data_IF_253173232101
#
_entry.id   IF_253173232101
#
_cell.length_a   1.000
_cell.length_b   1.000
_cell.length_c   1.000
_cell.angle_alpha   90.00
_cell.angle_beta   90.00
_cell.angle_gamma   90.00
#
_symmetry.space_group_name_H-M   'P 1'
#
loop_
_entity.id
_entity.type
_entity.pdbx_description
1 polymer ?
#
# COMPACT_ATOMS: atom_id res chain seq x y z
N UNK A 1 -9.57 -18.99 21.57
CA UNK A 1 -9.82 -17.78 21.09
C UNK A 1 -9.00 -17.57 20.04
N UNK A 2 -9.35 -17.20 18.72
CA UNK A 2 -9.13 -17.23 17.39
C UNK A 2 -7.97 -16.06 17.50
N UNK A 3 -6.95 -16.23 17.17
CA UNK A 3 -5.79 -15.38 17.17
C UNK A 3 -6.26 -13.69 16.79
N UNK A 4 -5.54 -12.77 17.12
CA UNK A 4 -5.95 -11.45 16.62
C UNK A 4 -5.61 -11.17 15.95
N UNK A 5 -6.38 -10.49 14.50
CA UNK A 5 -5.70 -10.03 12.93
C UNK A 5 -6.08 -8.53 12.94
N UNK A 6 -5.19 -7.75 12.43
CA UNK A 6 -5.23 -6.76 11.67
C UNK A 6 -5.23 -6.99 10.09
N UNK A 7 -5.62 -5.46 9.44
CA UNK A 7 -5.48 -5.86 8.47
C UNK A 7 -5.30 -4.40 8.00
N UNK A 8 -3.95 -4.20 7.00
CA UNK A 8 -3.58 -3.30 6.38
C UNK A 8 -3.91 -3.28 4.72
N UNK A 9 -4.78 -1.76 4.64
CA UNK A 9 -4.89 -1.94 3.16
C UNK A 9 -4.50 -0.70 2.13
N UNK A 10 -3.84 -0.94 1.75
CA UNK A 10 -3.41 0.33 0.26
C UNK A 10 -4.27 0.72 -0.53
N UNK A 11 -4.44 2.05 -0.43
CA UNK A 11 -6.13 2.61 -1.60
C UNK A 11 -4.97 3.94 -2.18
N UNK A 12 -4.07 4.27 -1.76
CA UNK A 12 -2.90 5.09 -2.64
C UNK A 12 -1.32 4.98 -1.90
N UNK A 13 -0.52 4.82 -3.37
CA UNK A 13 0.73 4.37 -3.27
C UNK A 13 1.89 5.49 -3.62
N UNK A 14 1.47 6.35 -4.74
CA UNK A 14 2.16 7.38 -5.83
C UNK A 14 2.86 8.51 -4.56
N UNK A 15 3.81 8.75 -5.12
CA UNK A 15 4.48 10.16 -4.75
C UNK A 15 3.94 11.15 -5.35
N UNK A 16 4.24 12.42 -4.37
CA UNK A 16 4.27 13.37 -5.30
C UNK A 16 2.85 14.24 -6.41
N UNK A 17 2.19 13.62 -7.15
CA UNK A 17 1.27 13.20 -7.52
C UNK A 17 0.31 12.58 -8.25
N UNK A 18 -0.39 12.18 -8.48
CA UNK A 18 -1.52 11.34 -8.79
C UNK A 18 -1.03 11.13 -10.40
N UNK A 19 -1.20 9.44 -10.92
CA UNK A 19 -0.89 9.92 -12.46
C UNK A 19 -1.64 8.65 -13.08
N UNK A 20 -2.12 8.86 -13.82
CA UNK A 20 -3.01 7.98 -15.06
C UNK A 20 -2.52 7.31 -16.18
N UNK A 21 -1.47 7.21 -16.19
CA UNK A 21 -0.43 6.22 -17.49
C UNK A 21 -1.03 4.82 -17.36
N UNK A 22 -1.60 4.46 -18.10
CA UNK A 22 -1.79 3.00 -18.64
C UNK A 22 0.04 2.05 -17.99
N UNK A 23 1.18 2.69 -18.32
CA UNK A 23 2.43 1.84 -18.06
C UNK A 23 2.84 1.57 -15.71
N UNK A 24 1.00 2.14 -15.20
CA UNK A 24 1.54 2.66 -14.07
C UNK A 24 -0.46 1.99 -13.24
N UNK A 25 -0.58 1.38 -13.86
CA UNK A 25 -2.18 0.99 -13.21
C UNK A 25 -1.91 -0.57 -12.72
N UNK A 26 -0.70 -1.32 -12.74
CA UNK A 26 -0.72 -2.48 -11.96
C UNK A 26 -0.46 -2.09 -10.17
N UNK A 27 0.50 -0.95 -10.49
CA UNK A 27 0.56 -0.17 -9.05
C UNK A 27 -0.39 0.62 -8.28
N UNK A 28 -1.02 0.95 -9.73
CA UNK A 28 -1.70 2.33 -9.46
C UNK A 28 -0.96 3.71 -9.01
N UNK A 29 -2.15 4.78 -9.47
CA UNK A 29 -1.64 6.21 -9.54
C UNK A 29 -1.93 7.52 -8.56
N UNK A 30 -2.78 6.59 -7.50
CA UNK A 30 -3.39 7.43 -6.61
C UNK A 30 -1.91 7.82 -5.54
N UNK A 31 -2.46 8.87 -4.93
CA UNK A 31 -1.14 9.30 -3.97
C UNK A 31 -1.68 8.62 -2.66
N UNK A 32 -0.58 9.30 -1.51
CA UNK A 32 -0.85 8.17 -0.21
C UNK A 32 -2.15 7.82 0.26
N UNK A 33 -2.72 6.83 0.98
CA UNK A 33 -3.65 6.50 1.92
C UNK A 33 -3.56 5.17 2.12
N UNK A 34 -3.22 4.93 3.29
CA UNK A 34 -3.34 3.19 3.80
C UNK A 34 -4.23 3.42 4.99
N UNK A 35 -5.23 2.36 5.14
CA UNK A 35 -6.01 1.90 6.12
C UNK A 35 -5.50 0.65 6.73
N UNK A 36 -5.69 1.26 8.17
CA UNK A 36 -5.46 -0.03 9.17
C UNK A 36 -6.27 -0.19 10.10
N UNK A 37 -7.14 -1.36 10.06
CA UNK A 37 -8.07 -1.83 10.95
C UNK A 37 -7.51 -2.81 12.05
N UNK A 38 -7.19 -2.33 13.32
CA UNK A 38 -6.90 -3.23 14.39
C UNK A 38 -7.98 -4.23 14.76
N UNK A 39 -7.40 -5.09 15.88
CA UNK A 39 -8.03 -6.48 16.33
C UNK A 39 -9.22 -6.29 16.80
N UNK A 40 -9.36 -4.73 17.75
CA UNK A 40 -10.42 -4.15 18.43
C UNK A 40 -11.14 -3.49 17.74
N UNK A 41 -11.53 -3.57 16.48
CA UNK A 41 -11.87 -3.14 15.42
C UNK A 41 -11.33 -1.56 15.13
N UNK A 42 -10.72 -0.91 15.86
CA UNK A 42 -10.05 0.25 15.79
C UNK A 42 -9.37 0.53 14.55
N UNK A 43 -10.20 1.36 13.88
CA UNK A 43 -9.78 1.68 12.32
C UNK A 43 -8.96 3.47 12.04
N UNK A 44 -7.88 2.95 11.31
CA UNK A 44 -6.80 4.16 11.57
C UNK A 44 -7.19 4.60 9.83
N UNK A 45 -6.71 5.70 9.60
CA UNK A 45 -6.55 6.38 8.41
C UNK A 45 -4.60 6.73 8.49
N UNK A 46 -4.14 6.55 7.36
CA UNK A 46 -2.37 7.06 7.15
C UNK A 46 -2.31 7.79 6.02
N UNK A 47 -2.34 9.14 5.80
CA UNK A 47 -2.91 10.28 5.17
C UNK A 47 -3.74 10.05 4.32
N UNK A 48 -4.28 11.20 3.96
CA UNK A 48 -5.20 11.67 2.85
C UNK A 48 -4.93 12.47 1.50
N UNK A 49 -4.22 11.78 0.97
CA UNK A 49 -4.06 11.92 -0.53
C UNK A 49 -5.16 11.10 -1.21
N UNK A 50 -4.63 10.91 -3.11
CA UNK A 50 -6.39 10.93 -3.48
C UNK A 50 -6.66 9.68 -3.49
N UNK A 51 -6.16 8.44 -2.51
CA UNK A 51 -6.58 7.59 -2.51
C UNK A 51 -7.59 7.38 -1.46
N UNK A 52 -8.08 8.27 -0.89
CA UNK A 52 -9.22 9.09 0.09
C UNK A 52 -10.28 8.64 -0.21
N UNK A 53 -10.59 9.24 -1.65
CA UNK A 53 -11.15 9.42 -2.76
C UNK A 53 -11.85 7.31 -2.43
N UNK A 54 -11.04 7.01 -3.47
CA UNK A 54 -11.61 5.52 -3.46
C UNK A 54 -12.05 4.85 -2.05
N UNK A 55 -11.15 4.82 -1.04
CA UNK A 55 -11.38 4.45 0.27
C UNK A 55 -12.73 4.96 1.14
N UNK A 56 -13.57 6.78 0.40
CA UNK A 56 -14.65 6.78 1.02
C UNK A 56 -15.69 6.27 0.19
N UNK A 57 -15.69 5.66 -0.85
CA UNK A 57 -17.03 5.33 -2.41
C UNK A 57 -16.67 3.76 -1.86
N UNK A 58 -16.04 3.07 -0.84
CA UNK A 58 -16.16 1.69 -0.25
C UNK A 58 -16.55 1.42 0.83
N UNK A 59 -16.65 3.00 1.48
CA UNK A 59 -17.12 3.32 3.40
C UNK A 59 -18.01 2.93 3.46
N UNK A 60 -19.41 3.18 2.54
CA UNK A 60 -20.83 3.01 2.56
C UNK A 60 -21.18 1.43 2.88
N UNK A 61 -20.46 0.77 2.68
CA UNK A 61 -21.18 -0.61 2.54
C UNK A 61 -21.07 -1.79 3.19
N UNK A 62 -20.11 -1.62 4.26
CA UNK A 62 -20.75 -2.85 5.46
C UNK A 62 -21.86 -2.59 6.36
N UNK A 63 -22.32 -0.79 6.90
CA UNK A 63 -22.83 -1.17 8.03
C UNK A 63 -23.78 -0.05 8.75
N UNK A 64 -24.29 0.25 6.73
CA UNK A 64 -25.47 1.34 6.57
C UNK A 64 -26.40 1.62 7.67
N UNK A 65 -26.20 1.87 8.91
CA UNK A 65 -26.20 2.96 9.90
C UNK A 65 -25.11 3.87 11.27
N UNK A 66 -24.46 4.48 10.00
CA UNK A 66 -24.12 5.97 10.58
C UNK A 66 -23.28 5.66 11.53
N UNK A 67 -21.53 6.33 11.91
CA UNK A 67 -21.41 5.83 13.01
C UNK A 67 -19.96 5.48 13.05
N UNK A 68 -18.94 5.61 12.53
CA UNK A 68 -17.63 5.19 12.59
C UNK A 68 -16.85 6.08 13.34
N UNK A 69 -15.85 5.86 13.96
CA UNK A 69 -15.33 6.51 14.97
C UNK A 69 -14.22 6.15 13.95
N UNK A 70 -13.23 7.23 14.03
CA UNK A 70 -11.85 6.93 12.93
C UNK A 70 -10.95 8.02 13.12
N UNK A 71 -9.26 7.03 13.23
CA UNK A 71 -8.64 8.38 13.78
C UNK A 71 -7.67 7.97 12.21
N UNK A 72 -7.41 9.48 11.85
CA UNK A 72 -6.62 10.18 10.76
C UNK A 72 -5.51 10.66 11.27
N UNK A 73 -4.48 9.97 10.55
CA UNK A 73 -2.75 10.00 10.73
C UNK A 73 -2.45 10.62 10.00
N UNK A 74 -2.20 12.47 9.71
CA UNK A 74 -1.36 12.83 8.34
C UNK A 74 0.13 13.34 8.62
N UNK A 75 1.27 12.72 8.25
CA UNK A 75 1.98 12.75 8.13
C UNK A 75 2.58 14.16 7.75
N UNK A 76 2.44 14.72 6.68
CA UNK A 76 2.96 16.35 6.75
C UNK A 76 1.57 16.68 5.67
N UNK A 77 1.94 17.87 5.54
CA UNK A 77 0.54 18.80 4.32
C UNK A 77 1.46 19.10 3.28
N UNK A 78 2.31 18.01 2.70
CA UNK A 78 2.47 17.96 0.96
C UNK A 78 1.21 18.06 0.21
N UNK A 79 0.99 18.38 -0.78
CA UNK A 79 -0.57 18.02 -1.81
C UNK A 79 -1.01 16.55 -1.71
N UNK A 80 0.09 15.72 -2.26
CA UNK A 80 -0.21 14.37 -2.09
C UNK A 80 -0.34 13.45 -0.74
N UNK A 81 -0.53 13.97 -0.06
CA UNK A 81 -0.97 13.71 1.45
C UNK A 81 -2.12 14.47 2.09
N UNK A 82 -2.65 15.18 1.65
CA UNK A 82 -4.05 15.65 1.79
C UNK A 82 -4.70 16.12 0.82
N UNK A 83 -4.69 16.26 -0.47
CA UNK A 83 -5.36 16.24 -2.22
C UNK A 83 -7.06 15.67 -1.98
N UNK A 84 -7.62 14.60 -1.13
CA UNK A 84 -8.18 13.64 -1.12
C UNK A 84 -9.50 14.20 -0.37
N UNK A 85 -9.03 14.98 0.74
CA UNK A 85 -9.84 15.36 2.00
C UNK A 85 -11.71 16.38 1.35
N UNK A 86 -11.21 17.07 0.41
CA UNK A 86 -12.39 17.37 -0.26
C UNK A 86 -13.71 16.51 -0.76
N UNK A 87 -12.78 15.72 -1.00
CA UNK A 87 -13.52 14.32 -1.38
C UNK A 87 -14.32 12.83 -0.96
N UNK A 88 -13.69 13.12 0.40
CA UNK A 88 -14.06 11.90 0.80
C UNK A 88 -15.63 12.01 1.39
N UNK A 89 -16.13 11.42 0.81
CA UNK A 89 -17.83 11.33 1.05
C UNK A 89 -17.83 10.69 2.65
N UNK A 90 -17.54 10.71 3.34
CA UNK A 90 -17.91 10.59 4.62
C UNK A 90 -17.83 11.19 5.79
N UNK A 91 -16.85 12.32 5.09
CA UNK A 91 -16.73 14.04 6.00
C UNK A 91 -18.05 14.57 6.01
N UNK A 92 -19.07 13.97 4.86
CA UNK A 92 -20.08 14.67 4.87
C UNK A 92 -21.62 14.23 5.67
N UNK A 93 -21.32 13.43 6.42
CA UNK A 93 -21.98 12.05 6.43
C UNK A 93 -22.30 12.40 8.44
N UNK A 94 -23.24 13.49 8.86
CA UNK A 94 -23.43 14.21 10.38
C UNK A 94 -22.96 13.16 11.41
N UNK A 95 -22.77 11.74 10.96
CA UNK A 95 -23.20 10.15 12.13
C UNK A 95 -21.37 10.05 12.29
N UNK A 96 -20.96 10.53 11.38
CA UNK A 96 -19.56 10.23 11.82
C UNK A 96 -18.78 10.76 12.76
N UNK A 97 -17.57 10.31 13.18
CA UNK A 97 -16.78 10.84 13.67
C UNK A 97 -14.82 10.70 13.57
N UNK A 98 -14.23 11.42 13.44
CA UNK A 98 -13.07 11.87 12.94
C UNK A 98 -12.23 12.37 13.73
N UNK A 99 -11.27 11.86 14.50
CA UNK A 99 -9.87 12.35 15.00
C UNK A 99 -8.66 12.64 14.35
N UNK A 100 -8.43 13.57 13.79
CA UNK A 100 -7.19 14.29 13.48
C UNK A 100 -5.86 14.40 13.74
N UNK A 101 -4.52 13.84 13.35
CA UNK A 101 -3.70 13.78 14.18
C UNK A 101 -2.33 14.53 13.70
N UNK A 102 -1.82 15.26 13.51
CA UNK A 102 -0.68 15.77 12.66
C UNK A 102 0.38 16.92 13.88
N UNK A 103 1.24 16.99 13.18
CA UNK A 103 2.27 18.07 14.11
C UNK A 103 1.52 19.96 13.53
N UNK A 104 2.15 20.53 14.50
CA UNK A 104 2.54 21.81 14.47
C UNK A 104 3.43 22.47 13.77
N UNK A 105 2.71 23.08 12.49
CA UNK A 105 3.07 23.90 11.26
C UNK A 105 4.18 24.70 11.77
N UNK A 106 5.52 25.12 11.16
CA UNK A 106 5.89 26.40 11.90
C UNK A 106 5.36 27.49 10.87
N UNK A 107 4.87 27.28 10.16
CA UNK A 107 3.84 28.16 8.87
C UNK A 107 3.07 28.58 9.18
N UNK A 108 1.75 27.97 9.92
CA UNK A 108 0.88 27.71 9.98
C UNK A 108 0.05 28.19 11.24
N UNK A 109 1.17 27.77 12.33
CA UNK A 109 1.25 28.14 13.99
C UNK A 109 0.37 27.05 14.61
N UNK A 110 -0.85 27.11 15.13
CA UNK A 110 -1.78 26.67 16.08
C UNK A 110 -3.21 26.21 15.04
N UNK A 111 -3.77 25.15 15.32
CA UNK A 111 -4.61 23.98 14.23
C UNK A 111 -4.11 24.16 12.94
N UNK A 112 -2.73 23.97 12.70
CA UNK A 112 -2.55 24.17 11.99
C UNK A 112 -2.78 23.00 10.23
N UNK A 113 -3.34 21.68 11.16
CA UNK A 113 -4.41 20.87 9.96
C UNK A 113 -5.57 21.46 9.93
N UNK A 114 -6.26 21.90 10.88
CA UNK A 114 -7.62 22.63 10.53
C UNK A 114 -7.36 23.97 9.40
N UNK A 115 -6.42 24.63 9.68
CA UNK A 115 -6.17 25.78 8.42
C UNK A 115 -5.83 24.78 7.61
N UNK A 116 -5.09 23.66 7.00
CA UNK A 116 -5.14 22.96 5.72
C UNK A 116 -6.44 22.64 5.49
N UNK A 117 -6.98 22.01 5.78
CA UNK A 117 -8.80 21.67 5.41
C UNK A 117 -9.21 22.98 4.70
N UNK A 118 -9.27 24.11 5.85
CA UNK A 118 -10.12 25.74 5.80
C UNK A 118 -9.66 25.77 4.04
N UNK A 119 -7.89 25.52 3.79
CA UNK A 119 -7.39 26.42 2.94
C UNK A 119 -8.13 25.84 1.63
N UNK A 120 -7.52 24.49 1.79
CA UNK A 120 -8.34 23.90 0.25
C UNK A 120 -9.42 24.09 -0.03
N UNK A 121 -10.22 24.26 0.75
CA UNK A 121 -11.98 24.34 0.41
C UNK A 121 -12.02 26.12 0.30
N UNK A 122 -11.24 27.13 0.45
CA UNK A 122 -11.26 28.27 0.55
C UNK A 122 -11.71 28.70 -0.85
N UNK A 123 -12.67 29.55 -1.30
CA UNK A 123 -12.82 30.30 -2.52
C UNK A 123 -10.98 30.60 -2.98
N UNK A 124 -10.82 30.70 -4.26
CA UNK A 124 -11.74 30.10 -5.12
C UNK A 124 -11.38 28.89 -6.19
N UNK A 125 -10.97 28.04 -4.83
CA UNK A 125 -10.07 27.10 -4.94
C UNK A 125 -11.08 25.58 -4.97
N UNK A 126 -12.10 25.88 -4.31
CA UNK A 126 -13.18 24.82 -3.89
C UNK A 126 -14.41 25.65 -3.67
N UNK A 127 -15.73 25.25 -4.56
CA UNK A 127 -16.87 25.93 -3.98
C UNK A 127 -17.44 25.92 -3.14
N UNK A 128 -17.18 25.33 -1.92
CA UNK A 128 -18.13 24.61 -0.55
C UNK A 128 -16.19 25.18 0.68
N UNK A 129 -17.19 25.99 1.20
CA UNK A 129 -15.91 25.70 2.53
C UNK A 129 -15.96 24.34 3.44
N UNK A 130 -15.19 24.41 4.66
CA UNK A 130 -15.12 22.97 5.61
C UNK A 130 -16.63 22.93 6.36
N UNK A 131 -17.66 24.18 6.14
CA UNK A 131 -18.43 23.91 6.98
C UNK A 131 -20.05 22.83 6.24
N UNK A 132 -19.58 22.72 4.73
CA UNK A 132 -20.25 21.48 4.33
C UNK A 132 -20.05 20.22 4.91
N UNK A 133 -18.73 20.18 5.00
CA UNK A 133 -18.32 19.00 6.04
C UNK A 133 -18.96 18.46 7.03
N UNK A 134 -20.19 17.85 7.54
CA UNK A 134 -21.24 17.61 8.88
C UNK A 134 -20.14 16.62 9.69
N UNK A 135 -19.80 15.50 9.18
CA UNK A 135 -19.06 14.67 10.88
C UNK A 135 -18.15 15.40 11.62
N UNK A 136 -18.61 14.88 12.74
CA UNK A 136 -17.73 15.22 13.96
C UNK A 136 -16.18 15.21 13.52
N UNK A 137 -15.14 16.51 13.93
CA UNK A 137 -14.01 16.53 13.76
C UNK A 137 -13.33 16.72 14.81
N UNK A 138 -12.22 16.33 15.48
CA UNK A 138 -11.48 16.78 16.29
C UNK A 138 -9.86 17.15 16.22
N UNK A 139 -9.02 17.30 15.98
CA UNK A 139 -7.78 17.96 15.47
C UNK A 139 -6.82 17.89 16.62
N UNK A 140 -5.73 17.40 16.85
CA UNK A 140 -4.73 16.92 18.01
C UNK A 140 -3.69 17.19 17.32
N UNK A 141 -3.04 18.29 18.02
CA UNK A 141 -1.17 17.99 17.60
C UNK A 141 -0.44 17.46 18.03
N UNK A 142 0.31 16.32 17.56
CA UNK A 142 1.40 15.68 18.18
C UNK A 142 2.73 16.29 17.56
N UNK A 143 3.74 15.87 18.82
CA UNK A 143 5.12 16.17 18.72
C UNK A 143 6.03 15.04 18.45
N UNK A 144 7.10 14.99 18.12
CA UNK A 144 8.03 14.35 18.28
C UNK A 144 7.76 13.63 19.83
N UNK A 145 8.22 12.44 19.71
CA UNK A 145 8.45 11.28 20.50
C UNK A 145 7.22 11.15 21.26
N UNK A 146 6.20 11.60 20.64
CA UNK A 146 4.86 11.63 21.53
C UNK A 146 4.16 10.07 21.61
N UNK A 147 4.05 9.45 22.72
CA UNK A 147 3.24 8.51 22.51
C UNK A 147 2.04 8.46 23.28
N UNK A 148 0.96 8.23 22.94
CA UNK A 148 -0.19 7.73 23.55
C UNK A 148 -1.20 6.59 23.10
N UNK A 149 -2.12 6.24 23.24
CA UNK A 149 -3.20 4.76 23.40
C UNK A 149 -4.59 5.28 22.59
N UNK A 150 -5.08 4.50 21.94
CA UNK A 150 -6.40 4.14 21.10
C UNK A 150 -6.96 3.16 21.34
N UNK A 151 -7.91 2.82 22.52
CA UNK A 151 -8.25 1.57 23.15
C UNK A 151 -6.90 0.47 23.26
N UNK A 152 -6.94 -0.63 22.64
CA UNK A 152 -6.08 -1.33 22.75
C UNK A 152 -4.52 -1.20 21.74
N UNK A 153 -4.20 0.21 21.13
CA UNK A 153 -3.25 -0.10 20.52
C UNK A 153 -2.39 1.64 20.70
N UNK A 154 -1.09 1.32 21.02
CA UNK A 154 -0.65 2.40 20.92
C UNK A 154 0.40 2.68 20.19
N UNK A 155 0.11 4.03 19.84
CA UNK A 155 0.90 5.19 18.67
C UNK A 155 1.98 5.63 19.51
N UNK A 156 3.27 5.67 18.39
CA UNK A 156 4.24 6.58 18.78
C UNK A 156 4.71 7.23 17.11
N UNK A 157 4.99 8.25 17.66
CA UNK A 157 4.98 9.55 16.47
C UNK A 157 6.93 10.14 16.53
N UNK A 158 7.30 10.00 15.69
CA UNK A 158 8.57 10.95 15.06
C UNK A 158 8.51 11.47 14.04
N UNK A 159 9.83 12.33 13.94
CA UNK A 159 10.32 13.60 13.21
C UNK A 159 10.90 12.41 12.32
N UNK A 160 10.78 13.33 10.79
CA UNK A 160 11.62 12.08 9.25
C UNK A 160 12.51 13.07 9.26
N UNK A 161 13.36 13.11 8.11
CA UNK A 161 14.03 13.57 7.61
C UNK A 161 13.58 14.16 6.50
N UNK A 162 12.72 14.99 6.00
CA UNK A 162 11.54 15.75 5.13
C UNK A 162 11.59 17.30 5.05
N UNK A 163 11.21 17.93 4.03
CA UNK A 163 11.48 19.02 3.90
C UNK A 163 10.24 19.65 4.83
N UNK A 164 10.36 20.74 5.58
CA UNK A 164 8.67 21.19 6.17
C UNK A 164 9.01 20.74 7.55
N UNK A 165 9.28 19.07 7.08
CA UNK A 165 8.98 18.36 8.12
C UNK A 165 7.75 17.05 8.15
N UNK A 166 8.16 16.37 8.28
CA UNK A 166 7.36 14.80 8.13
C UNK A 166 7.52 14.10 9.81
N UNK A 167 6.16 13.48 9.86
CA UNK A 167 5.79 12.74 11.22
C UNK A 167 5.79 10.89 10.65
N UNK A 168 6.72 10.36 11.21
CA UNK A 168 6.57 8.77 11.31
C UNK A 168 5.30 8.27 12.43
N UNK A 169 4.95 7.28 11.97
CA UNK A 169 3.92 6.48 13.04
C UNK A 169 4.37 5.17 13.07
N UNK A 170 4.44 4.79 14.34
CA UNK A 170 4.45 3.50 14.92
C UNK A 170 3.01 2.81 15.66
N UNK A 171 2.39 2.33 15.05
CA UNK A 171 1.44 1.57 15.87
C UNK A 171 1.05 0.15 16.03
N UNK A 172 1.25 0.13 17.23
CA UNK A 172 1.61 -1.66 17.97
C UNK A 172 0.02 -1.91 18.34
N UNK A 173 -0.33 -2.82 17.74
CA UNK A 173 -1.39 -3.39 17.93
C UNK A 173 -1.41 -5.36 18.80
N UNK A 174 -2.28 -5.64 19.33
CA UNK A 174 -2.77 -6.74 19.52
C UNK A 174 -2.21 -7.73 18.64
N UNK A 175 -2.41 -7.37 17.53
CA UNK A 175 -2.27 -8.71 16.52
C UNK A 175 -0.11 -8.41 15.76
N UNK A 176 0.21 -6.87 16.33
CA UNK A 176 1.79 -6.78 15.35
C UNK A 176 2.04 -5.48 15.74
N UNK A 177 3.06 -4.92 14.77
CA UNK A 177 3.37 -3.73 14.64
C UNK A 177 3.74 -3.10 13.48
N UNK A 178 2.82 -2.17 12.92
CA UNK A 178 2.79 -1.28 11.43
C UNK A 178 3.81 0.00 12.01
N UNK A 179 4.75 0.19 10.89
CA UNK A 179 5.89 1.43 10.46
C UNK A 179 4.96 1.88 9.72
N UNK A 180 4.97 3.38 10.10
CA UNK A 180 4.46 4.31 8.34
C UNK A 180 5.20 5.14 8.47
N UNK A 181 6.73 5.16 7.63
CA UNK A 181 7.60 5.86 7.34
C UNK A 181 8.01 6.49 6.43
N UNK A 182 6.96 7.30 5.66
CA UNK A 182 6.93 7.90 4.16
C UNK A 182 8.07 8.86 4.29
N UNK A 183 8.20 9.44 3.26
CA UNK A 183 8.44 10.91 3.10
C UNK A 183 9.71 11.61 4.00
N UNK A 184 11.21 10.52 3.88
CA UNK A 184 12.24 10.30 4.53
C UNK A 184 13.80 10.03 3.86
N UNK A 185 14.42 11.03 3.56
CA UNK A 185 15.37 10.84 3.49
C UNK A 185 17.03 10.95 3.92
N UNK A 186 17.53 9.81 3.50
CA UNK A 186 19.17 9.39 4.52
C UNK A 186 19.90 10.54 4.75
N UNK A 187 20.40 10.87 5.98
CA UNK A 187 21.67 11.66 6.32
C UNK A 187 21.58 12.73 7.04
N UNK A 188 20.25 12.91 8.05
CA UNK A 188 20.53 13.57 9.14
C UNK A 188 20.42 12.46 10.47
N UNK A 189 21.87 12.37 11.21
CA UNK A 189 22.03 11.59 11.81
C UNK A 189 20.63 11.49 13.28
N UNK A 190 20.03 12.50 13.59
CA UNK A 190 19.38 12.82 14.59
C UNK A 190 17.82 12.08 14.28
N UNK A 191 17.72 12.24 12.84
CA UNK A 191 16.31 11.96 12.11
C UNK A 191 16.65 10.24 11.65
N UNK A 192 17.89 10.00 11.14
CA UNK A 192 17.82 8.48 10.46
C UNK A 192 17.77 7.87 11.99
N UNK A 193 18.36 8.54 13.03
CA UNK A 193 17.77 7.46 14.65
C UNK A 193 16.49 7.57 14.94
N UNK A 194 15.92 8.46 14.56
CA UNK A 194 14.15 8.46 14.94
C UNK A 194 13.38 7.44 14.03
N UNK A 195 14.24 7.60 13.01
CA UNK A 195 14.02 6.68 11.86
C UNK A 195 14.04 4.72 12.26
N UNK A 196 15.42 4.87 12.96
CA UNK A 196 15.84 3.47 13.23
C UNK A 196 14.72 3.23 14.31
N UNK A 197 14.70 3.94 15.62
CA UNK A 197 13.79 3.77 16.83
C UNK A 197 12.44 3.07 16.48
N UNK A 198 11.86 3.87 15.82
CA UNK A 198 10.71 3.88 14.87
C UNK A 198 10.14 2.61 14.21
N UNK A 199 11.27 2.12 13.73
CA UNK A 199 11.09 0.94 12.48
C UNK A 199 11.25 -0.72 13.55
N UNK A 200 12.40 -0.15 14.52
CA UNK A 200 12.63 -1.39 15.57
C UNK A 200 11.55 -2.49 15.78
N UNK A 201 12.28 -3.30 15.22
CA UNK A 201 11.61 -4.95 15.59
C UNK A 201 10.20 -4.95 14.60
N UNK A 202 9.45 -4.21 13.73
CA UNK A 202 8.45 -3.98 13.30
C UNK A 202 7.78 -5.32 12.51
N UNK A 203 6.82 -5.61 12.41
CA UNK A 203 6.29 -6.86 11.59
C UNK A 203 6.06 -5.93 10.45
N UNK A 204 5.22 -5.20 10.00
CA UNK A 204 5.39 -4.15 8.71
C UNK A 204 6.44 -3.08 8.84
N UNK A 205 7.09 -2.64 8.20
CA UNK A 205 8.03 -1.05 7.90
C UNK A 205 7.80 -0.89 6.31
N UNK A 206 7.07 -0.02 6.04
CA UNK A 206 6.09 1.10 5.37
C UNK A 206 7.43 1.83 5.35
N UNK A 207 8.00 1.87 3.77
CA UNK A 207 9.12 3.11 4.02
C UNK A 207 8.86 3.78 2.63
N UNK A 208 9.48 4.71 2.52
CA UNK A 208 9.66 5.56 1.44
C UNK A 208 10.69 4.99 0.48
N UNK A 209 10.34 4.85 -1.01
CA UNK A 209 11.11 4.18 -1.87
C UNK A 209 11.07 5.17 -3.64
N UNK A 210 10.97 6.15 -3.10
CA UNK A 210 10.44 6.71 -4.20
C UNK A 210 11.71 6.92 -5.58
N UNK A 211 12.81 7.08 -5.02
CA UNK A 211 14.17 6.89 -6.04
C UNK A 211 14.86 5.51 -6.01
N UNK A 212 15.67 5.13 -7.06
CA UNK A 212 16.62 4.57 -7.02
C UNK A 212 18.11 5.32 -6.20
N UNK A 213 19.20 4.47 -5.68
CA UNK A 213 20.70 4.65 -5.20
C UNK A 213 21.19 5.68 -6.35
N UNK A 214 21.21 5.85 -7.98
CA UNK A 214 21.57 6.72 -8.77
C UNK A 214 21.05 8.17 -8.79
N UNK A 215 20.02 7.67 -8.75
CA UNK A 215 18.90 9.02 -8.88
C UNK A 215 19.22 10.25 -7.67
N UNK A 216 18.82 9.35 -5.88
CA UNK A 216 19.24 10.03 -4.98
C UNK A 216 20.59 10.59 -5.06
N UNK A 217 21.85 10.00 -5.92
CA UNK A 217 23.27 10.12 -5.74
C UNK A 217 23.55 11.78 -6.36
N UNK A 218 22.90 11.62 -7.70
CA UNK A 218 22.77 12.58 -8.67
C UNK A 218 21.71 14.07 -8.91
N UNK A 219 20.79 13.80 -8.32
CA UNK A 219 19.41 14.81 -9.12
C UNK A 219 18.51 15.04 -8.50
N UNK A 220 18.96 13.79 -6.89
CA UNK A 220 17.18 14.12 -6.42
C UNK A 220 17.60 14.18 -4.59
N UNK A 221 19.15 14.67 -4.50
CA UNK A 221 19.45 14.74 -3.28
C UNK A 221 18.83 16.41 -2.35
N UNK A 222 18.12 15.84 -1.07
CA UNK A 222 17.41 17.04 -1.11
C UNK A 222 15.75 17.43 -1.38
N UNK A 223 15.47 16.72 -1.85
CA UNK A 223 14.28 16.44 -2.29
C UNK A 223 13.11 15.74 -0.96
N UNK A 224 13.93 14.86 -0.05
CA UNK A 224 13.20 14.91 1.37
C UNK A 224 12.79 13.19 0.92
N UNK A 225 13.22 12.48 0.26
CA UNK A 225 13.17 10.83 -0.37
C UNK A 225 14.19 9.90 -0.54
N UNK A 226 13.88 8.41 0.00
CA UNK A 226 14.55 7.59 0.24
C UNK A 226 14.32 6.65 -1.16
N UNK A 227 15.25 5.81 -1.04
CA UNK A 227 15.41 5.07 -1.84
C UNK A 227 15.29 3.39 -1.37
N UNK A 228 14.69 2.15 -2.27
CA UNK A 228 14.68 1.43 -2.00
C UNK A 228 15.73 0.28 -1.45
N UNK A 229 17.04 0.76 -1.89
CA UNK A 229 18.13 -0.19 -1.19
C UNK A 229 18.55 0.77 0.57
N UNK A 230 17.99 1.55 0.81
CA UNK A 230 18.24 2.36 2.19
C UNK A 230 16.89 1.95 2.62
N UNK A 231 15.65 1.35 2.25
CA UNK A 231 14.58 1.17 2.87
C UNK A 231 15.35 -0.59 3.42
N UNK A 232 15.68 -1.41 1.83
CA UNK A 232 15.94 -2.83 2.23
C UNK A 232 17.70 -2.72 3.90
N UNK A 233 18.25 -1.67 3.82
CA UNK A 233 19.19 -2.03 4.54
C UNK A 233 19.03 -1.06 5.67
N UNK A 234 18.08 -0.77 5.95
CA UNK A 234 17.58 0.10 7.48
C UNK A 234 16.37 -1.35 8.08
N UNK A 235 15.92 -1.90 7.06
CA UNK A 235 14.91 -3.27 7.46
C UNK A 235 15.76 -4.30 7.82
N UNK A 236 17.39 -4.64 7.40
CA UNK A 236 18.00 -5.50 8.07
C UNK A 236 18.90 -5.34 9.38
N UNK A 237 19.03 -3.50 9.08
CA UNK A 237 19.31 -2.90 10.62
C UNK A 237 18.41 -3.19 11.79
N UNK A 238 17.64 -2.94 11.64
CA UNK A 238 16.42 -2.38 12.86
C UNK A 238 15.56 -3.87 13.06
N UNK A 239 15.88 -4.97 12.34
CA UNK A 239 14.88 -6.19 12.78
C UNK A 239 13.59 -6.17 11.97
N UNK A 240 13.38 -5.22 11.01
CA UNK A 240 11.52 -5.41 10.40
C UNK A 240 11.68 -6.68 10.03
N UNK A 241 10.40 -7.17 10.46
CA UNK A 241 9.93 -8.74 9.38
C UNK A 241 9.60 -8.34 8.05
N UNK A 242 8.72 -7.67 7.47
CA UNK A 242 8.66 -7.38 6.22
C UNK A 242 8.56 -5.67 5.92
N UNK A 243 9.55 -5.54 5.08
CA UNK A 243 9.39 -4.35 4.14
C UNK A 243 8.80 -3.79 3.04
N UNK A 244 7.80 -3.01 3.21
CA UNK A 244 6.83 -2.52 1.56
C UNK A 244 7.06 -0.87 1.43
N UNK A 245 7.78 -1.30 0.25
CA UNK A 245 8.56 0.03 -0.57
C UNK A 245 7.07 0.47 -1.16
N UNK A 246 7.04 1.86 -0.91
CA UNK A 246 6.41 2.69 -1.02
C UNK A 246 6.21 3.84 -1.66
N UNK A 247 5.63 4.88 -1.73
CA UNK A 247 5.53 6.27 -2.36
C UNK A 247 6.12 6.10 -3.68
N UNK A 248 6.40 5.04 -4.92
CA UNK A 248 6.55 5.18 -6.28
C UNK A 248 6.25 6.48 -6.75
N UNK A 249 7.73 6.63 -7.34
CA UNK A 249 7.68 8.13 -8.10
C UNK A 249 6.83 8.38 -9.30
N UNK A 250 6.35 9.43 -9.06
CA UNK A 250 4.81 9.43 -10.69
C UNK A 250 5.08 8.72 -11.46
N UNK A 251 6.70 9.15 -12.17
CA UNK A 251 7.68 8.56 -13.60
C UNK A 251 7.92 7.28 -13.53
N UNK A 252 7.89 6.50 -12.75
CA UNK A 252 8.01 5.32 -12.09
C UNK A 252 7.10 4.29 -12.77
N UNK A 253 7.16 3.66 -14.58
CA UNK A 253 6.17 2.55 -15.03
C UNK A 253 6.19 1.66 -13.94
N UNK A 254 5.35 0.67 -14.32
CA UNK A 254 5.09 -1.05 -13.28
C UNK A 254 6.09 -1.99 -13.71
N UNK A 255 7.05 -1.56 -14.72
CA UNK A 255 8.45 -1.90 -15.39
C UNK A 255 9.32 -1.43 -13.91
N UNK A 256 9.48 -0.49 -14.00
CA UNK A 256 10.20 -0.27 -13.17
C UNK A 256 10.23 -0.51 -11.67
N UNK A 257 9.26 -0.06 -11.27
CA UNK A 257 9.12 -0.97 -9.63
C UNK A 257 8.89 -2.01 -9.99
N UNK A 258 8.77 -2.94 -10.71
CA UNK A 258 8.95 -4.28 -10.73
C UNK A 258 10.36 -5.03 -10.88
N UNK A 259 11.82 -3.74 -11.52
CA UNK A 259 12.95 -3.71 -11.38
C UNK A 259 13.55 -3.33 -9.84
N UNK A 260 12.52 -2.76 -9.38
CA UNK A 260 13.27 -2.21 -7.89
C UNK A 260 12.82 -3.36 -6.66
N UNK A 261 11.78 -3.61 -7.01
CA UNK A 261 11.41 -4.94 -6.40
C UNK A 261 12.02 -6.48 -6.38
N UNK A 262 12.56 -6.09 -7.16
CA UNK A 262 13.37 -7.74 -8.14
C UNK A 262 14.62 -7.22 -7.15
N UNK A 263 15.58 -6.31 -7.19
CA UNK A 263 16.89 -6.13 -6.94
C UNK A 263 16.37 -5.85 -5.53
N UNK A 264 15.13 -5.59 -5.10
CA UNK A 264 15.15 -5.39 -3.32
C UNK A 264 15.19 -6.71 -3.01
N UNK A 265 14.25 -7.85 -3.14
CA UNK A 265 14.52 -9.19 -3.13
C UNK A 265 15.48 -9.91 -2.92
N UNK A 266 16.93 -9.50 -3.93
CA UNK A 266 17.63 -10.34 -3.80
C UNK A 266 18.69 -10.01 -2.59
N UNK A 267 18.37 -8.76 -1.66
CA UNK A 267 18.85 -8.64 -0.93
C UNK A 267 18.46 -8.66 0.70
N UNK A 268 16.67 -8.72 0.35
CA UNK A 268 15.83 -8.84 1.52
C UNK A 268 14.43 -9.88 1.05
N UNK A 269 14.20 -11.18 1.69
CA UNK A 269 13.77 -11.68 1.45
C UNK A 269 12.26 -11.31 1.33
N UNK A 270 11.88 -11.03 2.61
CA UNK A 270 10.11 -10.56 2.79
C UNK A 270 9.81 -8.82 2.34
N UNK A 271 10.12 -8.58 0.99
CA UNK A 271 9.93 -7.76 0.40
C UNK A 271 8.80 -6.97 -0.39
N UNK A 272 8.21 -6.74 -0.21
CA UNK A 272 6.59 -6.05 -1.47
C UNK A 272 7.06 -4.76 -1.83
N UNK A 273 6.41 -4.47 -3.52
CA UNK A 273 6.12 -2.96 -3.49
C UNK A 273 4.49 -2.73 -3.29
N UNK A 274 4.33 -1.86 -2.75
CA UNK A 274 2.80 -1.20 -2.36
C UNK A 274 2.30 -0.97 -3.93
N UNK A 275 0.81 -1.34 -3.89
CA UNK A 275 -0.31 -1.50 -5.02
C UNK A 275 -1.25 -1.15 -4.43
N UNK A 276 -2.30 -0.41 -5.03
CA UNK A 276 -3.46 -0.14 -4.79
C UNK A 276 -4.44 -1.19 -4.82
N UNK A 277 -5.41 -1.55 -3.63
CA UNK A 277 -5.79 -2.55 -3.40
C UNK A 277 -5.15 -3.69 -2.64
N UNK A 278 -3.62 -3.67 -2.36
CA UNK A 278 -3.11 -4.52 -1.32
C UNK A 278 -3.59 -4.58 -0.46
N UNK A 279 -3.51 -5.79 0.26
CA UNK A 279 -3.95 -6.16 1.98
C UNK A 279 -3.22 -6.76 2.26
N UNK A 280 -2.64 -6.30 3.66
CA UNK A 280 -1.74 -7.37 4.33
C UNK A 280 -2.48 -7.51 5.20
N UNK A 281 -2.66 -8.89 5.65
CA UNK A 281 -2.78 -9.24 7.59
C UNK A 281 -2.16 -9.49 8.20
N UNK A 282 -2.52 -9.16 9.49
CA UNK A 282 -1.36 -9.34 10.71
C UNK A 282 -2.00 -10.64 11.45
N UNK A 283 -0.88 -11.37 12.41
CA UNK A 283 -1.54 -12.19 12.98
C UNK A 283 -2.23 -13.34 13.04
N UNK A 284 -2.53 -13.73 11.87
CA UNK A 284 -2.57 -15.34 11.54
C UNK A 284 -2.06 -15.96 12.14
N UNK A 285 -2.04 -17.42 12.72
CA UNK A 285 -1.82 -18.39 13.57
C UNK A 285 -0.52 -18.80 12.52
N UNK A 286 0.35 -18.69 12.72
CA UNK A 286 1.90 -19.14 11.79
C UNK A 286 3.33 -17.83 11.61
N UNK A 287 2.75 -16.55 12.30
CA UNK A 287 4.13 -15.45 12.31
C UNK A 287 4.23 -15.09 10.46
N UNK A 288 2.99 -15.21 9.99
CA UNK A 288 3.27 -14.77 8.14
C UNK A 288 2.48 -13.75 8.29
N UNK A 289 2.81 -12.59 7.45
CA UNK A 289 2.42 -11.20 6.89
C UNK A 289 1.69 -11.97 6.00
N UNK A 290 0.62 -12.04 5.30
CA UNK A 290 -0.03 -12.60 4.12
C UNK A 290 -0.63 -11.18 3.81
N UNK A 291 -0.46 -10.93 2.12
CA UNK A 291 -0.30 -9.84 1.43
C UNK A 291 -1.23 -10.61 -0.07
N UNK A 292 -2.58 -10.18 0.06
CA UNK A 292 -3.53 -10.06 -1.28
C UNK A 292 -3.21 -9.01 -2.15
N UNK A 293 -3.05 -9.40 -3.74
CA UNK A 293 -2.99 -8.48 -4.46
C UNK A 293 -4.37 -7.83 -4.66
N UNK A 294 -5.05 -7.16 -5.55
CA UNK A 294 -5.84 -6.74 -6.54
C UNK A 294 -6.15 -7.51 -7.52
N UNK A 295 -6.88 -8.36 -7.66
CA UNK A 295 -7.09 -9.20 -8.81
C UNK A 295 -7.65 -8.16 -10.14
N UNK A 296 -6.70 -7.90 -11.52
CA UNK A 296 -7.40 -6.55 -12.31
C UNK A 296 -9.23 -7.44 -12.64
N UNK A 297 -10.00 -6.93 -12.10
CA UNK A 297 -11.43 -7.20 -12.60
C UNK A 297 -11.91 -5.90 -13.61
N UNK A 298 -11.04 -5.71 -14.43
CA UNK A 298 -11.68 -4.64 -15.30
C UNK A 298 -12.12 -5.33 -16.96
N UNK A 299 -12.16 -6.53 -17.03
CA UNK A 299 -12.38 -7.37 -18.41
C UNK A 299 -13.52 -8.37 -17.67
N UNK A 300 -14.03 -8.29 -18.83
CA UNK A 300 -14.57 -9.89 -18.93
C UNK A 300 -14.38 -11.12 -18.67
N UNK A 301 -14.50 -11.81 -18.00
CA UNK A 301 -13.41 -13.17 -17.55
C UNK A 301 -14.40 -13.83 -18.48
N UNK A 302 -13.99 -15.12 -19.25
CA UNK A 302 -14.90 -16.18 -19.64
C UNK A 302 -14.17 -17.54 -18.86
N UNK A 303 -15.01 -18.19 -18.55
CA UNK A 303 -14.55 -19.67 -17.82
C UNK A 303 -13.71 -20.57 -18.53
N UNK A 304 -12.89 -20.92 -19.12
CA UNK A 304 -11.99 -20.98 -19.49
C UNK A 304 -11.22 -22.72 -19.24
N UNK A 305 -10.78 -23.78 -19.70
CA UNK A 305 -10.55 -24.83 -19.52
C UNK A 305 -9.22 -25.16 -20.59
N UNK A 306 -8.17 -24.25 -20.18
CA UNK A 306 -7.50 -24.36 -21.37
C UNK A 306 -6.01 -25.09 -20.77
N UNK A 307 -5.04 -26.19 -21.61
CA UNK A 307 -4.14 -26.43 -21.08
C UNK A 307 -2.71 -25.61 -21.27
N UNK A 308 -2.27 -25.34 -20.03
CA UNK A 308 -1.31 -24.45 -19.90
C UNK A 308 0.02 -24.76 -19.37
N UNK A 309 1.09 -24.75 -19.84
CA UNK A 309 2.66 -24.57 -19.44
C UNK A 309 3.15 -23.65 -18.25
N UNK A 310 3.11 -23.52 -17.43
CA UNK A 310 3.59 -22.00 -16.77
C UNK A 310 4.75 -22.75 -15.71
N UNK A 311 5.90 -21.79 -15.71
CA UNK A 311 7.28 -21.46 -15.07
C UNK A 311 7.24 -20.02 -14.53
N UNK A 312 7.95 -20.17 -13.46
CA UNK A 312 8.02 -19.31 -12.39
C UNK A 312 8.79 -19.69 -10.86
N UNK A 313 8.78 -19.04 -10.18
CA UNK A 313 10.13 -19.28 -9.14
C UNK A 313 8.83 -19.26 -7.55
N UNK A 314 8.76 -20.41 -6.95
CA UNK A 314 8.14 -20.68 -5.67
C UNK A 314 8.82 -19.51 -4.71
N UNK A 315 7.68 -19.65 -3.45
CA UNK A 315 8.16 -18.97 -2.55
C UNK A 315 9.46 -19.44 -1.91
N UNK A 316 9.90 -20.24 -1.72
CA UNK A 316 11.11 -20.45 -1.46
C UNK A 316 12.42 -20.80 -2.32
N UNK A 317 12.34 -19.86 -3.47
CA UNK A 317 13.08 -18.94 -4.61
C UNK A 317 13.60 -20.00 -5.59
N UNK A 318 12.85 -21.19 -5.42
CA UNK A 318 13.16 -22.22 -6.60
C UNK A 318 12.49 -22.36 -7.60
N UNK A 319 13.30 -22.60 -8.77
CA UNK A 319 12.70 -22.09 -10.08
C UNK A 319 11.37 -23.77 -9.90
N UNK A 320 10.21 -23.68 -11.24
CA UNK A 320 9.36 -24.67 -11.25
C UNK A 320 8.84 -24.55 -12.89
N UNK A 321 8.10 -25.64 -13.42
CA UNK A 321 7.80 -25.79 -14.58
C UNK A 321 6.58 -26.56 -14.34
N UNK A 322 5.50 -26.25 -14.77
CA UNK A 322 3.92 -27.35 -14.18
C UNK A 322 3.60 -27.15 -15.51
N UNK A 323 3.00 -28.61 -16.10
CA UNK A 323 1.61 -28.79 -16.63
C UNK A 323 0.58 -28.32 -15.68
N UNK A 324 -0.59 -27.69 -16.39
CA UNK A 324 -1.60 -27.11 -15.47
C UNK A 324 -2.98 -26.48 -16.60
N UNK A 325 -3.61 -26.46 -15.65
CA UNK A 325 -5.46 -25.78 -16.49
C UNK A 325 -5.36 -24.32 -16.13
N UNK A 326 -5.67 -23.63 -17.02
CA UNK A 326 -6.07 -22.20 -17.09
C UNK A 326 -7.77 -22.25 -16.88
N UNK A 327 -8.33 -21.79 -15.38
CA UNK A 327 -9.54 -22.24 -15.46
C UNK A 327 -10.47 -20.69 -15.60
N UNK A 328 -9.89 -19.49 -15.86
CA UNK A 328 -10.50 -18.26 -16.16
C UNK A 328 -9.71 -17.39 -17.05
N UNK A 329 -9.69 -16.78 -18.00
CA UNK A 329 -8.94 -15.87 -18.69
C UNK A 329 -9.70 -14.66 -18.96
N UNK A 330 -8.87 -13.39 -19.35
CA UNK A 330 -9.03 -12.18 -19.60
C UNK A 330 -8.24 -11.48 -20.34
N UNK A 331 -8.61 -10.68 -20.79
CA UNK A 331 -7.20 -9.88 -21.87
C UNK A 331 -6.08 -9.40 -21.01
N UNK A 332 -6.71 -9.17 -19.46
CA UNK A 332 -5.53 -8.55 -18.60
C UNK A 332 -4.93 -9.38 -17.73
N UNK A 333 -5.68 -10.74 -17.51
CA UNK A 333 -4.76 -11.32 -17.00
C UNK A 333 -5.60 -13.14 -16.70
N UNK A 334 -5.25 -13.93 -15.91
CA UNK A 334 -5.90 -14.94 -15.64
C UNK A 334 -6.23 -16.04 -14.70
N UNK A 335 -7.01 -17.40 -13.90
CA UNK A 335 -7.14 -17.61 -12.86
C UNK A 335 -6.19 -19.25 -13.11
N UNK A 336 -4.89 -19.32 -12.31
CA UNK A 336 -4.39 -20.89 -13.07
C UNK A 336 -4.34 -21.51 -11.61
N UNK A 337 -4.81 -23.01 -11.74
CA UNK A 337 -4.43 -23.56 -10.65
C UNK A 337 -2.41 -24.27 -10.93
N UNK A 338 -2.30 -24.13 -9.57
CA UNK A 338 -0.89 -24.57 -9.47
C UNK A 338 -0.56 -25.29 -8.34
N UNK A 339 0.14 -26.40 -8.21
CA UNK A 339 0.57 -27.28 -7.21
C UNK A 339 1.86 -26.66 -6.34
N UNK A 340 2.64 -26.31 -7.20
CA UNK A 340 4.10 -25.21 -6.83
C UNK A 340 3.30 -23.99 -6.46
N UNK A 341 3.78 -23.47 -5.30
CA UNK A 341 3.17 -22.18 -4.82
C UNK A 341 4.47 -20.96 -5.15
N UNK A 342 3.90 -20.39 -5.71
CA UNK A 342 4.77 -19.09 -6.71
C UNK A 342 5.09 -17.82 -5.61
N UNK A 343 6.00 -16.97 -5.61
CA UNK A 343 5.81 -15.72 -4.60
C UNK A 343 4.72 -15.21 -4.88
N UNK A 344 4.32 -14.20 -4.47
CA UNK A 344 3.59 -13.30 -4.86
C UNK A 344 4.44 -12.13 -5.09
N UNK A 345 3.93 -11.12 -6.40
CA UNK A 345 4.46 -10.46 -7.42
C UNK A 345 5.40 -11.01 -8.02
N UNK A 346 6.23 -12.18 -7.88
CA UNK A 346 6.92 -12.63 -8.71
C UNK A 346 6.25 -12.49 -10.67
N UNK A 347 7.03 -13.05 -10.83
CA UNK A 347 6.89 -12.97 -12.80
C UNK A 347 5.97 -14.50 -12.97
N UNK A 348 5.39 -14.93 -13.91
CA UNK A 348 5.12 -16.26 -14.69
C UNK A 348 5.35 -15.80 -16.05
N UNK A 349 5.72 -16.84 -16.30
CA UNK A 349 5.53 -17.34 -17.50
C UNK A 349 4.76 -18.33 -18.24
N UNK A 350 3.39 -17.81 -18.70
CA UNK A 350 2.68 -18.78 -19.10
C UNK A 350 2.72 -19.35 -20.95
N UNK A 351 2.56 -20.67 -21.33
CA UNK A 351 2.53 -20.64 -22.35
C UNK A 351 1.14 -22.04 -22.53
N UNK A 352 0.01 -21.29 -23.37
CA UNK A 352 -1.48 -21.57 -23.88
C UNK A 352 -1.42 -21.90 -24.95
N UNK A 353 -2.42 -23.34 -25.02
CA UNK A 353 -3.10 -23.92 -26.03
C UNK A 353 -4.16 -23.32 -26.45
N UNK A 354 -5.13 -22.18 -27.10
CA UNK A 354 -6.32 -22.06 -27.52
C UNK A 354 -6.75 -22.72 -29.02
N UNK A 355 -8.28 -23.33 -28.78
CA UNK A 355 -8.46 -23.53 -30.59
C UNK A 355 -9.03 -21.58 -31.23
N UNK A 356 -8.43 -22.57 -32.56
CA UNK A 356 -8.44 -21.38 -33.16
C UNK A 356 -10.00 -21.30 -33.86
N UNK A 357 -11.17 -20.67 -34.38
CA UNK A 357 -11.96 -20.33 -35.34
C UNK A 357 -11.98 -21.94 -36.42
N UNK A 358 -10.95 -22.18 -36.71
CA UNK A 358 -10.43 -22.73 -37.92
C UNK A 358 -10.87 -24.81 -37.36
N UNK A 359 -10.59 -24.64 -35.99
CA UNK A 359 -10.34 -25.60 -35.73
C UNK A 359 -8.60 -26.11 -35.58
N UNK A 360 -7.59 -25.25 -35.85
CA UNK A 360 -5.99 -25.23 -35.09
C UNK A 360 -5.70 -24.69 -34.44
N UNK A 361 -5.27 -25.26 -33.29
CA UNK A 361 -4.49 -24.85 -32.59
C UNK A 361 -3.51 -23.88 -32.24
N UNK A 362 -3.58 -22.63 -31.43
CA UNK A 362 -2.51 -21.22 -31.88
C UNK A 362 -2.04 -21.61 -30.29
N UNK A 363 -0.77 -21.82 -30.22
CA UNK A 363 -0.08 -21.19 -28.85
C UNK A 363 0.46 -19.85 -28.52
N UNK A 364 -0.30 -19.54 -27.32
CA UNK A 364 0.43 -18.10 -27.07
C UNK A 364 1.28 -18.23 -25.74
N UNK A 365 1.56 -17.52 -25.55
CA UNK A 365 3.27 -16.75 -24.64
C UNK A 365 2.85 -15.83 -24.02
N UNK A 366 2.70 -15.77 -22.94
CA UNK A 366 2.14 -15.03 -22.15
C UNK A 366 3.40 -14.23 -20.59
N UNK A 367 3.59 -13.57 -20.47
CA UNK A 367 3.97 -13.34 -19.21
C UNK A 367 3.14 -12.30 -18.39
N UNK A 368 3.35 -12.79 -17.07
CA UNK A 368 2.38 -11.63 -15.56
C UNK A 368 2.85 -12.29 -14.62
N UNK A 369 2.15 -11.39 -13.52
CA UNK A 369 2.80 -11.27 -12.34
C UNK A 369 1.81 -11.91 -11.27
N UNK A 370 1.78 -12.62 -10.39
CA UNK A 370 1.28 -13.24 -9.63
C UNK A 370 0.39 -12.27 -8.50
N UNK A 371 -0.36 -12.09 -8.57
CA UNK A 371 -1.44 -11.00 -7.75
C UNK A 371 -2.36 -10.94 -6.92
N UNK A 372 -2.55 -13.14 -7.02
CA UNK A 372 -3.66 -13.24 -5.65
C UNK A 372 -2.95 -14.66 -5.43
N UNK A 373 -3.02 -15.31 -4.10
CA UNK A 373 -2.93 -17.22 -4.25
C UNK A 373 -4.20 -17.42 -3.13
N UNK A 374 -4.91 -18.33 -3.68
CA UNK A 374 -5.94 -18.36 -2.88
C UNK A 374 -5.95 -19.60 -2.63
N UNK A 375 -6.42 -20.89 -1.51
CA UNK A 375 -6.65 -22.10 -1.38
C UNK A 375 -7.42 -22.65 -2.37
N UNK A 376 -7.16 -23.79 -3.53
CA UNK A 376 -7.70 -24.08 -4.42
C UNK A 376 -8.27 -24.89 -3.96
N UNK A 377 -9.52 -25.27 -4.91
CA UNK A 377 -10.59 -26.40 -4.64
C UNK A 377 -10.24 -28.16 -4.95
N UNK A 378 -8.69 -27.87 -5.65
CA UNK A 378 -8.44 -29.53 -5.39
C UNK A 378 -7.42 -29.53 -4.33
N UNK A 379 -7.45 -30.59 -3.82
CA UNK A 379 -6.57 -30.84 -2.79
C UNK A 379 -4.92 -30.91 -3.07
N UNK A 380 -4.14 -30.02 -2.30
CA UNK A 380 -2.82 -29.85 -3.12
C UNK A 380 -2.52 -28.81 -4.18
N UNK A 381 -3.30 -28.18 -4.63
CA UNK A 381 -3.46 -26.80 -5.70
C UNK A 381 -3.91 -25.23 -5.03
N UNK A 382 -3.14 -24.61 -5.47
CA UNK A 382 -3.73 -23.23 -5.00
C UNK A 382 -3.81 -22.41 -6.45
N UNK A 383 -5.19 -21.53 -6.19
CA UNK A 383 -5.69 -20.56 -7.44
C UNK A 383 -5.05 -19.85 -7.38
N UNK A 384 -4.08 -19.16 -8.27
CA UNK A 384 -3.41 -18.46 -8.32
C UNK A 384 -3.60 -17.54 -9.68
N UNK A 385 -4.13 -16.19 -8.97
CA UNK A 385 -4.37 -15.01 -10.15
C UNK A 385 -3.23 -14.30 -10.55
N UNK A 386 -3.33 -14.41 -11.77
CA UNK A 386 -2.21 -13.97 -12.99
C UNK A 386 -2.79 -12.12 -13.44
N UNK A 387 -1.89 -11.49 -13.36
CA UNK A 387 -2.12 -10.14 -14.75
C UNK A 387 -1.05 -9.64 -15.28
N UNK A 388 -1.12 -10.10 -16.51
CA UNK A 388 -0.73 -10.27 -17.79
C UNK A 388 -0.13 -8.87 -18.18
N UNK A 389 1.31 -8.70 -18.85
CA UNK A 389 1.99 -7.41 -18.71
C UNK A 389 2.31 -7.59 -20.61
N UNK A 390 1.92 -8.37 -21.20
CA UNK A 390 2.35 -8.45 -22.83
C UNK A 390 1.26 -8.94 -23.51
#
# INVERSE_FOLDING_TARGET
MTAPIAKLSFWGVRGSTPTVDPATWRYGGNTPCLELIAPDGTQFILDCGTGLRRLGSQWGAPNGNGGAETHIFVTHYHWDHIQGIPFFAPFFAENNKFHFYSFRSKFLGRDSLKQVFEAQMALPYFPVDMSAMTAKRKFKEVEDGDTFTIKENKITARWLNHPQGCLGFRIETPAGTVVYATDNEPGDPKLDENLRELAAGADIFINDAQYTPEQLATTRKGWGHSTWKHGVDLAREVGAKTLVLFHHDPDSTDRMVDSILRNAREEFDSVFAASEGMVITLGSAGDNVQAHMPGARATLRREAQFRAKVTGVTEGGKEFHEETIVRDISLQGALISLQNMPRLQSELQVTMETPGEDGLHSTMHLRGYVVRIDAGTEKGHSAVGVVFTD
#
